data_IF_250696405930
#
_entry.id   IF_250696405930
#
_cell.length_a   1.000
_cell.length_b   1.000
_cell.length_c   1.000
_cell.angle_alpha   90.00
_cell.angle_beta   90.00
_cell.angle_gamma   90.00
#
_symmetry.space_group_name_H-M   'P 1'
#
loop_
_entity.id
_entity.type
_entity.pdbx_description
1 polymer ?
#
# COMPACT_ATOMS: atom_id res chain seq x y z
N UNK A 1 12.61 10.69 -6.15
CA UNK A 1 11.14 9.91 -6.98
C UNK A 1 11.15 9.32 -8.27
N UNK A 2 12.23 8.64 -8.75
CA UNK A 2 11.67 7.92 -9.99
C UNK A 2 12.33 6.12 -9.85
N UNK A 3 13.56 6.19 -8.57
CA UNK A 3 13.51 4.91 -8.19
C UNK A 3 12.76 3.94 -7.68
N UNK A 4 11.59 4.22 -6.87
CA UNK A 4 10.73 3.28 -6.35
C UNK A 4 9.44 2.75 -7.17
N UNK A 5 8.94 3.66 -8.21
CA UNK A 5 8.50 3.01 -9.01
C UNK A 5 8.48 1.93 -9.91
N UNK A 6 10.18 2.14 -9.66
CA UNK A 6 10.76 0.62 -10.64
C UNK A 6 10.54 -0.29 -10.68
N UNK A 7 10.50 -0.74 -8.77
CA UNK A 7 10.69 -1.80 -7.80
C UNK A 7 9.23 -2.14 -7.78
N UNK A 8 8.17 -1.51 -8.49
CA UNK A 8 6.64 -2.29 -8.39
C UNK A 8 6.44 -2.39 -9.64
N UNK A 9 7.19 -2.02 -10.36
CA UNK A 9 6.60 -1.81 -12.34
C UNK A 9 6.51 -3.26 -12.44
N UNK A 10 7.57 -4.07 -11.93
CA UNK A 10 7.68 -5.71 -12.49
C UNK A 10 6.26 -6.46 -11.87
N UNK A 11 5.44 -5.90 -10.76
CA UNK A 11 4.52 -6.46 -10.74
C UNK A 11 3.17 -5.83 -11.78
N UNK A 12 3.51 -5.02 -12.85
CA UNK A 12 2.53 -4.36 -13.73
C UNK A 12 3.03 -5.31 -15.18
N UNK A 13 3.41 -6.05 -15.10
CA UNK A 13 4.08 -6.71 -16.38
C UNK A 13 2.46 -7.03 -17.11
N UNK A 14 2.38 -7.45 -18.38
CA UNK A 14 0.57 -7.75 -19.27
C UNK A 14 1.32 -8.16 -19.97
N UNK A 15 1.08 -9.24 -20.90
CA UNK A 15 1.15 -9.50 -22.13
C UNK A 15 0.24 -8.86 -23.40
N UNK A 16 0.96 -8.37 -24.28
CA UNK A 16 1.05 -7.16 -25.00
C UNK A 16 0.43 -7.59 -26.84
N UNK A 17 0.17 -9.07 -26.68
CA UNK A 17 0.39 -10.15 -28.10
C UNK A 17 1.31 -9.57 -29.21
N UNK A 18 2.38 -8.80 -28.79
CA UNK A 18 3.59 -8.85 -29.55
C UNK A 18 4.84 -9.54 -28.86
N UNK A 19 5.52 -10.38 -29.98
CA UNK A 19 6.58 -11.03 -28.74
C UNK A 19 7.77 -10.12 -29.14
N UNK A 20 7.85 -9.15 -29.75
CA UNK A 20 9.12 -8.21 -29.91
C UNK A 20 8.97 -7.21 -28.58
N UNK A 21 8.24 -7.00 -28.03
CA UNK A 21 8.27 -6.27 -26.51
C UNK A 21 8.85 -6.61 -25.49
N UNK A 22 9.93 -5.62 -25.48
CA UNK A 22 10.64 -5.50 -24.23
C UNK A 22 9.39 -5.65 -22.63
N UNK A 23 10.39 -6.36 -21.66
CA UNK A 23 10.01 -6.34 -20.47
C UNK A 23 9.20 -5.28 -19.84
N UNK A 24 10.23 -4.19 -19.98
CA UNK A 24 9.87 -2.78 -19.83
C UNK A 24 8.65 -2.18 -20.40
N UNK A 25 8.68 -2.11 -22.07
CA UNK A 25 7.18 -1.97 -22.28
C UNK A 25 6.34 -2.56 -21.74
N UNK A 26 6.11 -3.78 -21.82
CA UNK A 26 4.84 -4.71 -20.98
C UNK A 26 4.55 -4.05 -19.83
N UNK A 27 5.40 -4.09 -18.98
CA UNK A 27 5.48 -3.23 -17.69
C UNK A 27 4.95 -2.29 -17.70
N UNK A 28 5.68 -1.17 -18.76
CA UNK A 28 5.10 0.11 -18.79
C UNK A 28 3.34 -0.12 -19.16
N UNK A 29 2.78 -0.38 -20.02
CA UNK A 29 1.52 -0.91 -20.63
C UNK A 29 0.46 -1.43 -19.64
N UNK A 30 1.42 -1.78 -18.76
CA UNK A 30 -0.13 -2.38 -18.03
C UNK A 30 -0.11 -1.93 -16.76
N UNK A 31 0.75 -0.95 -16.49
CA UNK A 31 0.84 0.15 -15.29
C UNK A 31 0.11 1.39 -15.96
N UNK A 32 0.52 1.90 -17.45
CA UNK A 32 -0.58 2.56 -17.70
C UNK A 32 -2.36 2.22 -17.66
N UNK A 33 -2.69 1.18 -18.50
CA UNK A 33 -3.74 0.51 -18.47
C UNK A 33 -4.21 0.46 -16.82
N UNK A 34 -3.69 0.43 -15.92
CA UNK A 34 -4.27 0.41 -14.37
C UNK A 34 -4.77 1.35 -13.96
N UNK A 35 -3.73 2.86 -14.41
CA UNK A 35 -3.88 4.31 -13.79
C UNK A 35 -4.59 5.13 -14.74
N UNK A 36 -5.15 4.22 -16.00
CA UNK A 36 -5.63 5.00 -16.76
C UNK A 36 -5.24 6.07 -17.70
N UNK A 37 -3.76 5.84 -17.92
CA UNK A 37 -2.75 6.98 -18.08
C UNK A 37 -2.15 6.49 -19.80
N UNK A 38 -1.58 7.33 -20.54
CA UNK A 38 -0.72 6.96 -21.92
C UNK A 38 0.78 6.35 -21.05
N UNK A 39 1.42 5.47 -21.87
CA UNK A 39 2.50 5.21 -21.50
C UNK A 39 4.03 6.08 -21.58
N UNK A 40 3.54 7.28 -22.54
CA UNK A 40 4.46 8.22 -22.26
C UNK A 40 4.43 9.01 -21.17
N UNK A 41 3.38 8.93 -20.74
CA UNK A 41 3.58 9.73 -19.27
C UNK A 41 4.35 8.59 -18.11
N UNK A 42 3.84 7.55 -18.21
CA UNK A 42 4.62 6.35 -17.25
C UNK A 42 5.83 6.32 -17.80
N UNK A 43 6.19 6.55 -18.81
CA UNK A 43 8.03 6.78 -18.89
C UNK A 43 8.39 7.96 -18.26
N UNK A 44 7.52 9.09 -18.47
CA UNK A 44 8.05 10.04 -17.73
C UNK A 44 8.30 9.90 -16.35
N UNK A 45 7.34 9.07 -15.47
CA UNK A 45 7.23 9.06 -14.12
C UNK A 45 8.55 7.89 -13.79
N UNK A 46 8.71 7.02 -14.47
CA UNK A 46 10.23 6.50 -14.26
C UNK A 46 11.66 7.12 -15.05
N UNK A 47 11.50 8.21 -15.08
CA UNK A 47 12.83 8.37 -16.40
C UNK A 47 13.91 8.62 -15.23
N UNK A 48 15.40 8.71 -15.06
CA UNK A 48 16.12 9.01 -14.20
C UNK A 48 16.88 10.67 -14.58
N UNK A 49 16.47 10.80 -16.20
CA UNK A 49 17.13 11.92 -16.65
C UNK A 49 16.29 13.36 -16.61
N UNK A 50 15.16 13.68 -16.09
CA UNK A 50 14.27 14.30 -16.20
C UNK A 50 13.78 14.71 -14.88
N UNK A 51 13.94 15.79 -14.72
CA UNK A 51 13.08 16.77 -13.29
C UNK A 51 11.66 17.34 -13.68
N UNK A 52 11.35 16.84 -14.50
CA UNK A 52 10.56 16.98 -15.39
C UNK A 52 8.98 16.95 -14.43
N UNK A 53 8.01 15.61 -14.67
CA UNK A 53 7.21 15.08 -13.87
C UNK A 53 7.35 13.90 -12.55
N UNK A 54 7.09 14.64 -11.46
CA UNK A 54 6.34 13.64 -10.35
C UNK A 54 5.16 12.76 -10.60
N UNK A 55 5.26 11.49 -10.45
CA UNK A 55 3.90 10.51 -9.90
C UNK A 55 3.19 11.50 -9.23
N UNK A 56 2.05 11.98 -9.64
CA UNK A 56 1.28 12.43 -8.51
C UNK A 56 1.23 11.24 -6.76
N UNK A 57 1.21 11.69 -6.07
CA UNK A 57 0.84 11.04 -4.80
C UNK A 57 0.11 9.96 -4.61
N UNK A 58 -1.21 10.38 -4.78
CA UNK A 58 -2.57 9.68 -5.15
C UNK A 58 -2.09 7.91 -6.15
N UNK A 59 -1.54 8.47 -7.35
CA UNK A 59 -1.41 7.78 -8.44
C UNK A 59 -0.31 6.84 -7.71
N UNK A 60 0.28 7.06 -7.08
CA UNK A 60 1.31 6.65 -6.05
C UNK A 60 0.93 5.15 -5.66
N UNK A 61 0.48 5.95 -4.39
CA UNK A 61 -0.68 5.14 -3.61
C UNK A 61 -1.40 3.85 -4.18
N UNK A 62 -2.32 4.67 -5.35
CA UNK A 62 -3.18 3.72 -5.63
C UNK A 62 -2.00 2.19 -6.65
N UNK A 63 -0.68 2.57 -6.89
CA UNK A 63 0.56 1.84 -7.89
C UNK A 63 0.82 1.01 -6.47
N UNK A 64 0.92 1.54 -5.24
CA UNK A 64 1.96 0.93 -4.02
C UNK A 64 0.48 -0.30 -3.18
N UNK A 65 -1.07 0.00 -3.70
CA UNK A 65 -1.96 -0.55 -3.13
C UNK A 65 -1.81 -2.01 -4.38
N UNK A 66 -2.41 -1.79 -5.20
CA UNK A 66 -2.33 -2.36 -6.36
C UNK A 66 -1.06 -3.42 -6.50
N UNK A 67 0.08 -3.24 -6.52
CA UNK A 67 1.09 -3.89 -6.20
C UNK A 67 1.17 -4.32 -5.31
N UNK A 68 0.99 -5.10 -4.08
CA UNK A 68 0.44 -5.85 -3.06
C UNK A 68 -0.73 -6.50 -3.56
N UNK A 69 -1.66 -6.41 -3.89
CA UNK A 69 -2.91 -6.89 -4.24
C UNK A 69 -2.08 -8.12 -5.32
N UNK A 70 -1.55 -7.73 -6.06
CA UNK A 70 -0.37 -8.58 -7.18
C UNK A 70 0.39 -9.53 -6.57
N UNK A 71 0.86 -9.00 -5.63
CA UNK A 71 2.26 -9.44 -4.87
C UNK A 71 1.98 -10.62 -4.27
N UNK A 72 0.41 -11.04 -3.35
CA UNK A 72 -0.43 -11.23 -2.74
C UNK A 72 -0.78 -12.89 -3.65
N UNK A 73 -1.19 -12.32 -4.52
CA UNK A 73 -2.14 -13.02 -5.74
C UNK A 73 -0.61 -14.11 -6.40
N UNK A 74 0.21 -13.51 -6.30
CA UNK A 74 1.80 -14.11 -7.09
C UNK A 74 2.23 -15.21 -6.16
N UNK A 75 2.25 -14.75 -4.79
CA UNK A 75 2.92 -15.34 -3.66
C UNK A 75 1.99 -16.86 -3.29
N UNK A 76 0.42 -16.75 -3.49
CA UNK A 76 -0.01 -17.61 -3.26
C UNK A 76 -0.53 -18.80 -4.39
N UNK A 77 -0.26 -18.27 -5.35
CA UNK A 77 0.24 -19.21 -7.02
C UNK A 77 1.62 -19.94 -6.74
N UNK A 78 2.48 -18.78 -6.45
CA UNK A 78 4.20 -19.80 -5.92
C UNK A 78 4.05 -20.86 -4.84
N UNK A 79 3.73 -20.66 -3.86
CA UNK A 79 3.79 -21.58 -2.44
C UNK A 79 2.67 -22.75 -2.46
N UNK A 80 1.65 -22.74 -3.41
CA UNK A 80 0.56 -23.20 -3.59
C UNK A 80 -0.88 -23.66 -2.15
N UNK A 81 -0.56 -22.47 -1.31
CA UNK A 81 -1.28 -22.37 -0.11
C UNK A 81 -1.69 -20.96 0.55
N UNK A 82 -2.62 -20.41 0.71
CA UNK A 82 -2.14 -19.11 1.70
C UNK A 82 -2.37 -19.44 2.94
N UNK A 83 -1.74 -18.74 3.62
CA UNK A 83 -1.49 -18.79 5.28
C UNK A 83 -2.37 -17.91 5.92
N UNK A 84 -2.72 -16.97 5.66
CA UNK A 84 -3.41 -15.74 5.78
C UNK A 84 -4.77 -15.12 4.84
N UNK A 85 -6.09 -14.82 5.36
CA UNK A 85 -6.81 -14.41 4.85
C UNK A 85 -7.41 -13.38 5.11
N UNK A 86 -8.02 -12.31 4.33
CA UNK A 86 -8.76 -10.70 4.83
C UNK A 86 -10.18 -10.99 4.33
N UNK A 87 -11.17 -10.67 4.95
CA UNK A 87 -12.62 -10.82 5.15
C UNK A 87 -13.04 -9.53 4.60
N UNK A 88 -14.18 -9.61 3.87
CA UNK A 88 -15.60 -8.14 4.16
C UNK A 88 -16.08 -8.14 5.61
N UNK A 89 -17.15 -7.31 5.80
CA UNK A 89 -18.06 -7.03 6.85
C UNK A 89 -19.09 -8.30 6.76
N UNK A 90 -19.54 -9.11 5.99
CA UNK A 90 -20.09 -10.00 5.69
C UNK A 90 -19.24 -11.33 5.64
N UNK A 91 -18.08 -11.35 6.48
CA UNK A 91 -17.22 -12.45 6.34
C UNK A 91 -16.90 -13.11 5.21
N UNK A 92 -17.58 -12.65 4.22
CA UNK A 92 -17.02 -13.40 3.03
C UNK A 92 -15.15 -13.12 2.49
N UNK A 93 -14.32 -13.54 2.25
CA UNK A 93 -12.99 -13.25 1.77
C UNK A 93 -12.93 -12.83 0.72
N UNK A 94 -11.98 -11.82 0.84
CA UNK A 94 -11.77 -10.63 -0.32
C UNK A 94 -10.28 -10.89 -0.87
N UNK A 95 -9.23 -11.45 0.23
CA UNK A 95 -7.87 -12.04 -0.60
C UNK A 95 -7.46 -13.07 0.76
N UNK A 96 -6.59 -14.05 -0.25
CA UNK A 96 -5.78 -14.85 0.19
C UNK A 96 -4.48 -14.30 0.04
N UNK A 97 -3.13 -14.61 0.98
CA UNK A 97 -1.98 -14.34 1.43
C UNK A 97 -1.06 -14.95 2.01
N UNK A 98 0.15 -15.16 1.58
CA UNK A 98 1.18 -16.00 2.31
C UNK A 98 1.63 -15.20 3.29
N UNK A 99 1.90 -14.18 3.47
CA UNK A 99 2.32 -13.07 4.45
C UNK A 99 1.76 -12.17 5.38
N UNK A 100 2.03 -12.52 6.39
CA UNK A 100 1.14 -11.33 7.16
C UNK A 100 1.06 -9.98 6.84
N UNK A 101 2.27 -9.85 6.68
CA UNK A 101 2.34 -8.29 6.24
C UNK A 101 1.32 -7.64 5.16
N UNK A 102 1.12 -8.88 4.17
CA UNK A 102 0.12 -8.56 3.09
C UNK A 102 -1.11 -8.43 3.23
N UNK A 103 -1.44 -9.59 4.30
CA UNK A 103 -2.81 -9.50 4.87
C UNK A 103 -3.50 -8.31 5.67
N UNK A 104 -2.41 -8.13 6.69
CA UNK A 104 -2.47 -6.99 7.67
C UNK A 104 -2.55 -5.49 6.70
N UNK A 105 -1.77 -5.24 5.94
CA UNK A 105 -1.56 -3.93 4.85
C UNK A 105 -3.07 -3.60 4.00
N UNK A 106 -3.39 -5.56 3.49
CA UNK A 106 -4.71 -5.20 2.91
C UNK A 106 -6.22 -5.23 3.68
N UNK A 107 -5.94 -5.27 4.67
CA UNK A 107 -7.13 -5.46 5.46
C UNK A 107 -7.62 -3.80 6.38
N UNK A 108 -6.32 -3.23 6.51
CA UNK A 108 -5.94 -1.96 6.39
C UNK A 108 -6.75 -0.86 5.68
N UNK A 109 -6.18 -1.03 4.10
CA UNK A 109 -6.05 -0.48 3.50
C UNK A 109 -7.65 -0.52 2.51
N UNK A 110 -8.11 -1.74 2.44
CA UNK A 110 -8.97 -1.78 1.46
C UNK A 110 -9.83 -1.44 2.72
N UNK A 111 -11.44 -0.80 1.55
CA UNK A 111 -12.27 0.10 2.00
C UNK A 111 -13.64 -1.13 2.51
N UNK A 112 -13.27 -2.36 2.06
CA UNK A 112 -14.31 -3.62 2.03
C UNK A 112 -14.25 -4.13 2.89
N UNK A 113 -13.12 -4.46 3.86
CA UNK A 113 -12.16 -4.94 5.18
C UNK A 113 -12.97 -4.92 6.13
N UNK A 114 -13.78 -6.21 6.67
CA UNK A 114 -14.14 -6.16 7.75
C UNK A 114 -14.01 -5.18 8.88
N UNK A 115 -12.50 -5.12 9.33
CA UNK A 115 -11.90 -4.18 10.03
C UNK A 115 -10.33 -4.74 10.12
N UNK A 116 -9.85 -4.46 11.00
CA UNK A 116 -8.23 -4.28 11.26
C UNK A 116 -7.63 -6.19 11.83
N UNK A 117 -8.07 -6.75 10.73
CA UNK A 117 -7.69 -7.75 11.70
C UNK A 117 -7.03 -8.86 10.23
N UNK A 118 -6.03 -9.14 10.43
CA UNK A 118 -5.88 -10.39 9.29
C UNK A 118 -5.99 -12.02 10.06
N UNK A 119 -6.32 -12.37 9.38
CA UNK A 119 -7.25 -13.82 9.47
C UNK A 119 -5.87 -14.97 9.56
N UNK A 120 -5.15 -16.04 10.23
CA UNK A 120 -4.41 -17.09 10.03
C UNK A 120 -5.19 -18.12 9.64
N UNK A 121 -4.90 -19.23 8.60
CA UNK A 121 -5.67 -20.18 7.83
C UNK A 121 -5.63 -20.86 9.36
N UNK A 122 -6.97 -21.34 9.63
CA UNK A 122 -7.47 -22.63 10.32
C UNK A 122 -7.19 -22.33 11.87
N UNK A 123 -7.05 -21.22 11.96
CA UNK A 123 -7.43 -20.32 13.51
C UNK A 123 -8.21 -18.97 13.37
N UNK A 124 -9.52 -18.82 14.08
CA UNK A 124 -10.60 -17.30 14.09
C UNK A 124 -9.26 -16.31 15.06
N UNK A 125 -7.98 -16.37 15.42
CA UNK A 125 -7.28 -15.30 15.90
C UNK A 125 -6.07 -14.70 15.52
N UNK A 126 -6.32 -13.48 15.94
CA UNK A 126 -5.00 -12.70 15.24
C UNK A 126 -4.02 -12.73 15.86
N UNK A 127 -2.68 -13.11 15.13
CA UNK A 127 -1.50 -13.64 15.28
C UNK A 127 -1.29 -12.19 15.62
N UNK A 128 -0.06 -12.16 17.19
CA UNK A 128 0.49 -10.73 17.34
C UNK A 128 1.54 -10.23 16.57
N UNK A 129 1.09 -9.21 16.61
CA UNK A 129 2.32 -8.15 15.70
C UNK A 129 3.64 -8.27 15.77
N UNK A 130 4.55 -7.70 15.14
CA UNK A 130 5.68 -7.16 15.57
C UNK A 130 5.43 -5.34 15.89
N UNK A 131 6.12 -4.80 16.84
CA UNK A 131 6.04 -3.33 16.84
C UNK A 131 6.20 -2.52 15.61
N UNK A 132 7.10 -2.90 14.50
CA UNK A 132 7.24 -1.76 13.39
C UNK A 132 5.92 -2.63 12.71
N UNK A 133 4.86 -3.38 12.44
CA UNK A 133 3.70 -3.52 11.96
C UNK A 133 2.57 -2.98 12.73
N UNK A 134 2.95 -3.08 13.92
CA UNK A 134 1.72 -1.99 14.61
C UNK A 134 1.46 -0.58 14.35
N UNK A 135 2.86 -0.24 14.32
CA UNK A 135 2.78 1.22 14.36
C UNK A 135 2.35 1.31 12.72
N UNK A 136 2.62 0.75 11.89
CA UNK A 136 2.51 1.27 10.24
C UNK A 136 0.89 0.89 9.85
N UNK A 137 0.35 -0.44 10.75
CA UNK A 137 -1.22 -0.51 10.64
C UNK A 137 -1.64 1.15 11.82
N UNK A 138 -1.53 1.49 12.54
CA UNK A 138 -1.90 2.81 13.29
C UNK A 138 -1.68 4.03 12.41
N UNK A 139 -1.01 3.85 11.46
CA UNK A 139 -0.41 5.19 10.67
C UNK A 139 -1.35 4.94 9.29
N UNK A 140 -1.43 3.97 8.94
CA UNK A 140 -2.64 3.19 7.89
C UNK A 140 -4.21 3.46 8.13
N UNK A 141 -3.77 3.43 10.11
CA UNK A 141 -5.45 3.97 10.34
C UNK A 141 -5.72 5.44 10.45
N UNK A 142 -4.98 6.25 10.81
CA UNK A 142 -4.88 7.76 10.96
C UNK A 142 -5.43 8.14 9.69
N UNK A 143 -4.08 7.55 8.68
CA UNK A 143 -4.93 8.13 6.77
C UNK A 143 -5.97 7.89 6.61
N UNK A 144 -6.60 6.66 6.61
CA UNK A 144 -8.06 6.30 6.18
C UNK A 144 -8.81 6.40 6.70
N UNK A 145 -8.64 6.93 8.08
CA UNK A 145 -10.19 7.57 8.59
C UNK A 145 -10.79 8.74 8.04
N UNK A 146 -9.72 9.52 7.33
CA UNK A 146 -9.94 11.05 6.85
C UNK A 146 -10.11 12.19 7.97
N UNK A 147 -10.01 11.81 9.22
CA UNK A 147 -10.10 12.79 10.36
C UNK A 147 -9.38 14.10 10.47
N UNK A 148 -7.86 13.66 10.02
CA UNK A 148 -7.12 14.48 9.76
C UNK A 148 -6.80 14.68 8.32
N UNK A 149 -6.07 15.75 7.82
CA UNK A 149 -5.64 16.27 6.52
C UNK A 149 -4.61 15.45 6.51
N UNK A 150 -4.35 14.95 5.10
CA UNK A 150 -2.80 14.20 4.85
C UNK A 150 -1.80 15.45 4.73
N UNK A 151 -1.92 16.47 4.81
CA UNK A 151 -0.96 17.32 5.25
C UNK A 151 -0.88 18.00 6.97
N UNK A 152 -1.81 17.81 7.36
CA UNK A 152 -1.40 17.62 8.93
C UNK A 152 -0.66 16.65 9.50
N UNK A 153 -1.35 15.22 9.04
CA UNK A 153 -0.71 14.08 8.97
C UNK A 153 0.99 14.12 8.60
N UNK A 154 1.43 14.62 7.59
CA UNK A 154 2.80 14.62 7.10
C UNK A 154 3.79 15.90 8.04
N UNK A 155 2.92 16.90 8.37
CA UNK A 155 3.81 17.59 8.89
C UNK A 155 4.48 17.53 10.09
N UNK A 156 2.96 16.89 11.34
CA UNK A 156 3.52 15.95 12.38
C UNK A 156 4.93 14.80 12.32
N UNK A 157 4.43 13.91 11.07
CA UNK A 157 5.15 12.94 10.63
C UNK A 157 6.80 13.39 10.25
N UNK A 158 6.53 14.86 9.76
CA UNK A 158 7.77 15.03 9.09
C UNK A 158 8.28 14.62 7.57
N UNK A 159 6.87 14.35 6.86
CA UNK A 159 7.00 13.55 5.73
C UNK A 159 6.64 14.32 4.73
N UNK A 160 6.98 14.21 3.52
CA UNK A 160 6.14 14.31 2.20
C UNK A 160 5.06 13.32 1.93
N UNK A 161 4.36 13.95 0.70
CA UNK A 161 3.19 12.23 0.48
C UNK A 161 3.87 11.22 0.54
N UNK A 162 5.12 11.18 -0.42
CA UNK A 162 5.70 10.23 -1.37
C UNK A 162 6.13 9.50 0.33
N UNK A 163 7.13 9.83 1.33
CA UNK A 163 7.44 9.07 2.32
C UNK A 163 5.99 8.84 2.70
N UNK A 164 5.14 9.77 3.27
CA UNK A 164 3.93 9.47 3.98
C UNK A 164 3.63 7.71 3.17
N UNK A 165 2.82 7.83 1.66
CA UNK A 165 2.61 6.80 1.14
C UNK A 165 4.07 5.33 1.35
N UNK A 166 5.74 5.38 1.17
CA UNK A 166 6.30 4.98 1.79
C UNK A 166 6.00 4.23 3.08
N UNK A 167 6.28 4.76 4.06
CA UNK A 167 6.22 4.69 5.66
C UNK A 167 5.10 3.67 6.07
N UNK A 168 3.83 3.57 4.86
CA UNK A 168 2.77 2.35 4.88
C UNK A 168 2.93 0.94 4.08
N UNK A 169 4.02 1.34 3.69
CA UNK A 169 4.24 0.12 2.88
C UNK A 169 5.07 -1.20 3.44
N UNK A 170 4.60 -2.30 4.30
CA UNK A 170 5.31 -3.11 4.72
C UNK A 170 5.90 -4.34 3.47
N UNK A 171 7.02 -5.08 3.26
CA UNK A 171 7.28 -6.04 2.55
C UNK A 171 8.57 -5.12 1.37
N UNK A 172 8.83 -4.64 2.15
CA UNK A 172 10.15 -3.44 0.76
C UNK A 172 11.12 -3.21 1.76
N UNK A 173 11.97 -3.36 1.60
CA UNK A 173 13.53 -3.44 2.44
C UNK A 173 13.52 -2.45 2.51
N UNK A 174 13.22 -0.89 2.94
CA UNK A 174 13.63 -0.10 3.35
C UNK A 174 13.06 0.09 4.76
N UNK A 175 13.84 0.20 6.12
CA UNK A 175 13.25 0.46 7.20
C UNK A 175 13.19 2.04 8.05
N UNK A 176 12.44 2.40 7.64
CA UNK A 176 11.92 2.83 8.29
C UNK A 176 10.32 2.75 9.29
N UNK A 177 10.43 2.96 10.86
CA UNK A 177 9.19 2.63 11.69
C UNK A 177 8.57 4.14 11.68
N UNK A 178 7.21 4.16 11.64
CA UNK A 178 7.04 5.55 12.09
C UNK A 178 7.27 5.71 13.56
N UNK A 179 7.12 7.05 14.06
CA UNK A 179 7.63 7.26 15.14
C UNK A 179 6.74 7.19 16.16
N UNK A 180 6.76 6.14 17.87
CA UNK A 180 5.76 6.27 18.74
C UNK A 180 5.36 7.51 19.00
N UNK A 181 5.49 8.25 19.39
CA UNK A 181 5.54 9.89 19.76
C UNK A 181 4.78 10.40 18.87
N UNK A 182 5.13 10.65 17.79
CA UNK A 182 4.26 11.31 16.79
C UNK A 182 3.10 10.38 16.35
N UNK A 183 2.82 9.25 16.37
CA UNK A 183 2.01 8.56 16.01
C UNK A 183 1.00 9.03 17.40
N UNK A 184 1.85 8.58 18.97
CA UNK A 184 0.30 9.37 19.71
C UNK A 184 0.31 11.05 19.91
N UNK A 185 0.90 11.44 18.89
CA UNK A 185 0.43 12.82 18.98
C UNK A 185 -0.89 13.03 17.99
N UNK A 186 -0.92 12.26 16.44
CA UNK A 186 -1.71 12.12 15.87
C UNK A 186 -3.04 11.64 16.09
N UNK A 187 -3.17 10.33 16.82
CA UNK A 187 -4.11 9.75 17.84
C UNK A 187 -4.64 10.79 18.82
N UNK A 188 -4.14 11.45 19.51
CA UNK A 188 -4.76 12.24 20.32
C UNK A 188 -5.50 13.53 19.16
N UNK A 189 -4.36 14.18 18.42
CA UNK A 189 -5.36 15.15 17.68
C UNK A 189 -6.49 14.66 17.12
N UNK A 190 -6.21 13.08 16.52
CA UNK A 190 -7.99 12.85 16.05
C UNK A 190 -8.75 12.41 16.85
N UNK A 191 -8.78 12.30 18.16
CA UNK A 191 -9.77 12.23 19.38
C UNK A 191 -10.40 13.60 20.02
N UNK A 192 -9.56 14.60 19.66
CA UNK A 192 -9.87 15.91 19.84
C UNK A 192 -10.76 16.29 19.02
N UNK A 193 -10.56 16.07 17.55
CA UNK A 193 -11.64 16.18 16.59
C UNK A 193 -12.49 15.77 16.72
N UNK A 194 -12.95 14.65 16.79
CA UNK A 194 -13.78 13.93 17.16
C UNK A 194 -14.45 14.02 18.23
N UNK A 195 -13.93 14.61 19.14
CA UNK A 195 -14.35 15.33 20.70
C UNK A 195 -15.09 16.82 20.74
N UNK A 196 -14.69 17.04 19.45
CA UNK A 196 -14.87 18.55 19.26
C UNK A 196 -16.23 19.09 18.43
N UNK A 197 -17.11 17.74 18.31
CA UNK A 197 -18.56 17.80 18.11
C UNK A 197 -19.25 17.50 19.33
N UNK A 198 -19.02 17.39 20.34
CA UNK A 198 -19.75 16.95 21.98
C UNK A 198 -20.00 18.45 22.82
#
# INVERSE_FOLDING_TARGET
MPYRLRDLLPAFEIETGNRKDTKLTRQVAGLAEFLHKQERTIRSYISYSSAERMMPAEDYWATAVEWVKRRARASVRVHGKPDFFVRDHNHHQIYETVWMWQAVFLGDVDQQAEGWKAYVRGQSRVREYDEAMQRRSRLRHIVRNDILSLETICDVMEFDLYCLTDYQMEGVDWRSTPSETKLQTLERMQAEMIGEAA
#
